data_IF_150695708317
#
_entry.id   IF_150695708317
#
_cell.length_a   1.000
_cell.length_b   1.000
_cell.length_c   1.000
_cell.angle_alpha   90.00
_cell.angle_beta   90.00
_cell.angle_gamma   90.00
#
_symmetry.space_group_name_H-M   'P 1'
#
loop_
_entity.id
_entity.type
_entity.pdbx_description
1 polymer ?
#
# COMPACT_ATOMS: atom_id res chain seq x y z
N UNK A 1 0.49 -11.27 22.53
CA UNK A 1 -0.30 -11.61 20.97
C UNK A 1 -0.55 -12.13 19.36
N UNK A 2 -1.51 -12.26 18.92
CA UNK A 2 -1.38 -13.53 18.16
C UNK A 2 -0.64 -13.10 16.69
N UNK A 3 0.07 -13.32 16.38
CA UNK A 3 1.20 -12.96 15.04
C UNK A 3 0.26 -12.65 13.99
N UNK A 4 0.57 -11.37 13.63
CA UNK A 4 -0.56 -11.21 11.94
C UNK A 4 -0.51 -12.70 11.21
N UNK A 5 -1.60 -12.13 9.88
CA UNK A 5 -1.43 -12.63 8.69
C UNK A 5 -0.88 -11.73 7.87
N UNK A 6 0.42 -12.24 6.75
CA UNK A 6 1.21 -12.34 6.18
C UNK A 6 1.16 -12.72 5.12
N UNK A 7 0.81 -12.29 3.81
CA UNK A 7 0.43 -12.20 2.49
C UNK A 7 1.62 -11.58 1.28
N UNK A 8 2.91 -11.96 0.53
CA UNK A 8 3.01 -11.08 -0.36
C UNK A 8 3.12 -11.66 -1.68
N UNK A 9 3.22 -10.98 -2.34
CA UNK A 9 3.50 -11.71 -3.94
C UNK A 9 3.43 -10.67 -5.39
N UNK A 10 4.14 -10.78 -6.06
CA UNK A 10 4.24 -10.19 -6.96
C UNK A 10 2.86 -9.43 -8.00
N UNK A 11 2.66 -8.28 -8.40
CA UNK A 11 1.69 -8.06 -9.03
C UNK A 11 2.37 -6.99 -10.49
N UNK A 12 1.58 -7.36 -11.49
CA UNK A 12 1.85 -6.29 -12.97
C UNK A 12 1.90 -4.96 -12.30
N UNK A 13 2.20 -4.63 -13.37
CA UNK A 13 3.48 -4.39 -14.53
C UNK A 13 5.04 -5.01 -14.38
N UNK A 14 5.47 -4.02 -13.45
CA UNK A 14 6.76 -4.35 -13.05
C UNK A 14 7.04 -5.27 -12.58
N UNK A 15 6.31 -5.97 -11.95
CA UNK A 15 6.51 -7.04 -10.94
C UNK A 15 6.65 -6.91 -8.78
N UNK A 16 6.20 -5.66 -9.13
CA UNK A 16 6.03 -4.85 -7.78
C UNK A 16 5.62 -5.42 -6.82
N UNK A 17 6.20 -6.14 -5.22
CA UNK A 17 5.36 -6.81 -4.18
C UNK A 17 4.62 -6.08 -3.68
N UNK A 18 3.32 -6.37 -3.72
CA UNK A 18 2.25 -6.15 -3.07
C UNK A 18 2.13 -7.09 -1.97
N UNK A 19 1.71 -6.79 -1.01
CA UNK A 19 1.47 -7.13 0.67
C UNK A 19 0.27 -7.16 1.39
N UNK A 20 -0.28 -7.71 1.78
CA UNK A 20 -1.22 -8.00 2.52
C UNK A 20 -0.85 -8.10 4.07
N UNK A 21 -1.15 -7.47 4.81
CA UNK A 21 -0.86 -7.22 6.74
C UNK A 21 -2.21 -7.36 7.05
N UNK A 22 -2.90 -8.22 7.97
CA UNK A 22 -3.95 -8.29 8.66
C UNK A 22 -4.14 -9.10 10.05
N UNK A 23 -4.77 -8.65 10.97
CA UNK A 23 -5.26 -9.00 12.23
C UNK A 23 -6.04 -10.16 12.19
N UNK A 24 -5.34 -11.20 12.80
CA UNK A 24 -6.54 -12.44 12.64
C UNK A 24 -7.62 -12.43 14.15
N UNK A 25 -7.48 -11.47 15.14
CA UNK A 25 -8.80 -11.00 15.44
C UNK A 25 -9.72 -10.31 15.11
N UNK A 26 -9.61 -9.12 14.72
CA UNK A 26 -10.52 -8.25 13.78
C UNK A 26 -10.88 -8.78 12.72
N UNK A 27 -10.23 -9.25 12.09
CA UNK A 27 -9.99 -9.45 10.72
C UNK A 27 -9.47 -8.14 9.47
N UNK A 28 -9.46 -6.89 10.49
CA UNK A 28 -8.85 -5.93 9.24
C UNK A 28 -7.81 -6.19 8.92
N UNK A 29 -7.06 -5.52 7.39
CA UNK A 29 -6.18 -5.13 7.20
C UNK A 29 -5.82 -4.02 6.23
N UNK A 30 -4.61 -4.15 5.80
CA UNK A 30 -3.74 -3.14 5.29
C UNK A 30 -3.35 -3.77 3.86
N UNK A 31 -3.03 -3.24 2.53
CA UNK A 31 -2.33 -3.66 1.67
C UNK A 31 -1.48 -2.14 1.18
N UNK A 32 -0.73 -2.96 1.07
CA UNK A 32 0.64 -2.30 0.76
C UNK A 32 1.22 -1.95 -0.70
N UNK A 33 1.14 -1.16 -1.46
CA UNK A 33 1.68 -1.19 -2.61
C UNK A 33 0.80 -2.50 -3.45
N UNK A 34 -0.46 -1.61 -4.25
CA UNK A 34 -0.97 -2.76 -4.69
C UNK A 34 -0.46 -2.42 -6.28
N UNK A 35 0.44 -2.43 -7.02
CA UNK A 35 0.64 -2.20 -8.16
C UNK A 35 -0.31 -2.65 -9.30
N UNK A 36 -1.09 -3.33 -9.36
CA UNK A 36 -2.07 -4.17 -10.40
C UNK A 36 -2.80 -5.42 -9.70
N UNK A 37 -3.66 -5.59 -11.21
CA UNK A 37 -4.01 -6.70 -10.43
C UNK A 37 -5.30 -6.92 -9.07
N UNK A 38 -5.37 -5.44 -9.05
CA UNK A 38 -6.80 -5.74 -8.22
C UNK A 38 -8.08 -6.92 -7.91
N UNK A 39 -8.52 -7.57 -8.88
CA UNK A 39 -9.11 -8.68 -8.76
C UNK A 39 -8.67 -9.52 -7.92
N UNK A 40 -7.49 -9.99 -8.35
CA UNK A 40 -6.58 -11.22 -7.62
C UNK A 40 -5.81 -10.59 -6.24
N UNK A 41 -6.06 -9.31 -5.70
CA UNK A 41 -5.47 -8.83 -4.65
C UNK A 41 -6.61 -8.94 -3.82
N UNK A 42 -8.00 -8.58 -4.09
CA UNK A 42 -9.59 -8.79 -4.04
C UNK A 42 -9.38 -9.88 -3.43
N UNK A 43 -9.59 -10.94 -4.23
CA UNK A 43 -9.39 -12.63 -3.84
C UNK A 43 -8.80 -12.94 -2.82
N UNK A 44 -7.52 -12.60 -2.98
CA UNK A 44 -6.74 -13.46 -1.66
C UNK A 44 -7.11 -12.52 -0.32
N UNK A 45 -7.57 -11.29 -0.08
CA UNK A 45 -7.79 -10.39 1.11
C UNK A 45 -9.31 -11.41 1.29
N UNK A 46 -10.48 -11.47 0.52
CA UNK A 46 -11.07 -12.40 0.81
C UNK A 46 -11.11 -13.57 1.33
N UNK A 47 -9.91 -14.79 0.61
CA UNK A 47 -9.45 -15.96 1.01
C UNK A 47 -8.99 -15.85 2.30
N UNK A 48 -8.36 -14.96 2.71
CA UNK A 48 -8.01 -14.92 4.14
C UNK A 48 -9.05 -14.96 5.41
N UNK A 49 -10.05 -14.20 4.70
CA UNK A 49 -11.14 -13.93 5.86
C UNK A 49 -10.96 -12.39 6.35
N UNK A 50 -10.03 -11.86 5.49
CA UNK A 50 -10.11 -10.18 6.08
C UNK A 50 -10.94 -9.13 5.36
N UNK A 51 -10.71 -7.77 6.01
CA UNK A 51 -11.31 -7.10 5.45
C UNK A 51 -10.56 -5.58 5.25
N UNK A 52 -10.13 -4.86 3.88
CA UNK A 52 -9.19 -3.41 4.02
C UNK A 52 -9.84 -2.81 4.55
N UNK A 53 -9.32 -1.88 5.01
CA UNK A 53 -9.29 -0.79 6.01
C UNK A 53 -8.43 0.35 5.60
N UNK A 54 -7.16 0.25 4.81
CA UNK A 54 -6.11 1.00 4.47
C UNK A 54 -5.43 0.59 3.41
N UNK A 55 -4.93 1.30 2.30
CA UNK A 55 -3.94 0.92 1.39
C UNK A 55 -3.25 2.37 1.45
N UNK A 56 -1.58 1.25 2.31
CA UNK A 56 -0.61 2.03 2.29
C UNK A 56 0.40 2.15 0.88
N UNK A 57 0.74 3.37 0.59
CA UNK A 57 1.49 3.25 -0.16
C UNK A 57 3.30 3.74 0.15
N UNK A 58 3.87 2.94 -0.52
CA UNK A 58 5.75 3.44 0.39
C UNK A 58 6.07 4.80 -0.15
N UNK A 59 5.88 4.80 -1.60
CA UNK A 59 5.73 6.00 -2.31
C UNK A 59 4.97 5.81 -3.71
N UNK A 60 4.73 6.77 -4.63
CA UNK A 60 4.12 7.28 -5.69
C UNK A 60 4.71 6.85 -7.11
N UNK A 61 5.16 5.60 -7.17
CA UNK A 61 5.32 5.21 -8.37
C UNK A 61 4.36 4.35 -9.39
N UNK A 62 4.06 4.31 -10.46
CA UNK A 62 3.03 4.04 -10.82
C UNK A 62 3.11 2.51 -10.71
N UNK A 63 3.95 1.17 -10.65
CA UNK A 63 3.99 -0.04 -10.38
C UNK A 63 3.42 -0.25 -8.52
N UNK A 64 3.34 0.59 -7.99
CA UNK A 64 2.50 0.72 -6.83
C UNK A 64 1.38 1.02 -6.12
N UNK A 65 0.67 1.42 -7.48
CA UNK A 65 -0.64 2.26 -7.12
C UNK A 65 -1.56 1.48 -8.14
N UNK A 66 -1.58 0.99 -8.71
CA UNK A 66 -2.66 0.80 -10.23
C UNK A 66 -3.85 0.37 -9.83
N UNK A 67 -4.06 -0.67 -8.75
CA UNK A 67 -4.65 -1.34 -8.47
C UNK A 67 -5.62 -0.53 -7.25
N UNK A 68 -5.22 0.64 -6.53
CA UNK A 68 -5.22 1.53 -5.16
C UNK A 68 -6.91 1.72 -5.32
N UNK A 69 -6.87 2.36 -6.51
CA UNK A 69 -8.87 3.09 -7.02
C UNK A 69 -9.72 1.96 -7.01
N UNK A 70 -9.37 0.62 -7.63
CA UNK A 70 -10.78 -0.69 -7.51
C UNK A 70 -10.61 -1.21 -6.50
N UNK A 71 -9.07 -1.11 -5.65
CA UNK A 71 -9.38 -1.88 -3.96
C UNK A 71 -10.08 -1.11 -3.20
N UNK A 72 -9.84 0.48 -3.27
CA UNK A 72 -10.55 1.26 -2.85
C UNK A 72 -12.14 1.51 -2.79
N UNK A 73 -12.96 1.57 -4.13
CA UNK A 73 -14.36 1.02 -4.25
C UNK A 73 -14.50 0.07 -4.41
N UNK A 74 -14.12 -1.06 -3.91
CA UNK A 74 -14.86 -2.37 -3.51
C UNK A 74 -14.65 -2.49 -2.06
N UNK A 75 -14.08 -2.34 -1.27
CA UNK A 75 -13.99 -2.18 0.44
C UNK A 75 -14.01 -1.07 1.14
N UNK A 76 -14.17 0.66 0.60
CA UNK A 76 -14.05 1.72 1.34
C UNK A 76 -13.09 1.90 1.89
N UNK A 77 -11.84 1.01 1.57
CA UNK A 77 -10.12 1.72 2.76
C UNK A 77 -9.92 3.30 2.10
N UNK A 78 -9.35 3.69 2.91
CA UNK A 78 -8.49 4.69 3.22
C UNK A 78 -7.51 4.99 2.08
N UNK A 79 -6.86 5.52 1.06
CA UNK A 79 -5.70 5.54 0.36
C UNK A 79 -4.81 6.46 1.27
N UNK A 80 -3.32 6.11 1.82
CA UNK A 80 -2.44 6.65 2.47
C UNK A 80 -1.38 6.79 1.84
N UNK A 81 -0.53 7.57 1.51
CA UNK A 81 0.75 8.24 1.19
C UNK A 81 1.41 9.87 1.80
N UNK A 82 2.40 9.33 1.72
CA UNK A 82 3.50 11.08 2.13
C UNK A 82 2.94 12.14 1.16
N UNK A 83 3.36 13.28 1.90
CA UNK A 83 2.34 14.28 1.07
C UNK A 83 3.69 14.72 0.11
N UNK A 84 4.62 14.71 0.23
CA UNK A 84 5.73 14.72 -0.38
C UNK A 84 5.72 14.03 -1.86
N UNK A 85 4.65 13.31 -1.93
CA UNK A 85 5.23 12.77 -3.07
C UNK A 85 3.60 12.60 -3.70
N UNK A 86 2.75 13.72 -3.53
CA UNK A 86 1.22 14.07 -4.24
C UNK A 86 2.16 14.55 -5.81
N UNK A 87 2.96 15.47 -5.78
CA UNK A 87 3.41 15.78 -7.00
C UNK A 87 3.76 14.53 -8.31
N UNK A 88 4.02 13.24 -7.71
CA UNK A 88 4.62 12.04 -8.40
C UNK A 88 3.02 11.49 -8.96
N UNK A 89 2.16 11.50 -7.86
CA UNK A 89 0.99 11.08 -8.11
C UNK A 89 -0.11 11.72 -8.79
N UNK A 90 0.48 13.37 -8.79
CA UNK A 90 -0.22 14.24 -9.77
C UNK A 90 0.22 13.62 -11.16
N UNK A 91 1.37 13.06 -11.48
CA UNK A 91 1.94 12.68 -12.73
C UNK A 91 1.74 11.36 -13.22
N UNK A 92 0.56 10.35 -12.51
CA UNK A 92 0.72 8.91 -12.57
C UNK A 92 0.35 9.01 -14.21
N UNK A 93 -0.37 9.22 -14.84
CA UNK A 93 -0.63 9.04 -16.35
C UNK A 93 0.88 9.41 -17.32
N UNK A 94 1.31 10.35 -17.11
CA UNK A 94 2.79 10.39 -17.38
C UNK A 94 3.66 9.08 -17.07
N UNK A 95 4.13 9.04 -15.63
CA UNK A 95 4.58 7.28 -15.40
C UNK A 95 4.43 6.51 -16.27
N UNK A 96 3.15 6.26 -16.38
CA UNK A 96 2.26 4.97 -17.22
C UNK A 96 2.83 4.99 -18.69
N UNK A 97 2.59 6.46 -19.22
CA UNK A 97 2.54 6.95 -20.47
C UNK A 97 4.59 6.23 -20.78
N UNK A 98 4.98 6.49 -20.25
CA UNK A 98 6.62 6.64 -20.22
C UNK A 98 7.20 4.90 -20.63
N UNK A 99 6.15 4.36 -20.10
CA UNK A 99 6.24 2.56 -20.27
C UNK A 99 5.30 2.05 -20.79
N UNK A 100 4.57 2.80 -21.66
CA UNK A 100 3.77 1.76 -22.61
C UNK A 100 2.61 1.55 -21.57
N UNK A 101 2.29 1.21 -20.47
CA UNK A 101 0.96 1.10 -19.78
C UNK A 101 0.27 2.02 -19.66
N UNK A 102 -1.28 1.37 -19.80
CA UNK A 102 -2.31 1.91 -19.75
C UNK A 102 -2.73 2.41 -18.29
N UNK A 103 -3.90 3.81 -18.30
CA UNK A 103 -3.88 4.46 -17.16
C UNK A 103 -5.06 4.41 -17.15
N UNK A 104 -5.96 4.44 -15.83
CA UNK A 104 -7.07 4.66 -15.46
C UNK A 104 -6.81 5.87 -14.30
N UNK A 105 -7.35 6.76 -14.45
CA UNK A 105 -7.65 8.23 -13.73
C UNK A 105 -7.28 7.26 -11.77
N UNK A 106 -6.09 7.30 -10.91
CA UNK A 106 -6.33 7.16 -9.80
C UNK A 106 -7.45 8.08 -9.08
N UNK A 107 -7.94 7.52 -8.06
CA UNK A 107 -9.11 8.11 -6.70
C UNK A 107 -7.31 8.58 -6.18
N UNK A 108 -7.71 10.22 -6.13
CA UNK A 108 -6.80 10.95 -4.78
C UNK A 108 -6.58 10.43 -3.73
N UNK A 109 -5.36 10.36 -2.61
CA UNK A 109 -5.28 9.87 -1.49
C UNK A 109 -6.11 10.95 -0.33
N UNK A 110 -6.80 9.89 0.10
CA UNK A 110 -7.85 9.98 1.63
C UNK A 110 -6.94 10.90 3.16
N UNK A 111 -5.25 10.46 3.11
CA UNK A 111 -4.79 10.44 3.88
C UNK A 111 -3.33 10.69 4.00
N UNK A 112 -2.75 11.56 4.33
CA UNK A 112 -1.22 12.13 4.55
C UNK A 112 -0.61 11.89 5.86
N UNK A 113 0.40 10.66 5.28
CA UNK A 113 1.02 10.10 6.56
C UNK A 113 1.79 10.88 6.59
N UNK A 114 2.61 11.13 8.26
CA UNK A 114 3.58 11.86 8.81
C UNK A 114 4.89 10.47 8.81
N UNK A 115 5.97 11.53 9.15
CA UNK A 115 7.06 10.29 9.71
C UNK A 115 6.67 9.84 11.61
N UNK A 116 6.76 8.64 11.43
CA UNK A 116 6.47 7.64 12.71
C UNK A 116 5.28 7.73 13.51
N UNK A 117 4.08 8.25 12.37
CA UNK A 117 3.10 8.34 12.73
C UNK A 117 2.56 6.37 12.47
N UNK A 118 1.31 5.99 13.99
CA UNK A 118 1.55 4.38 13.87
C UNK A 118 -0.08 4.31 13.04
N UNK A 119 -0.22 3.33 12.52
CA UNK A 119 -1.28 3.23 11.65
C UNK A 119 -1.93 1.94 12.60
N UNK A 120 -3.02 1.94 13.28
CA UNK A 120 -3.48 0.73 13.83
C UNK A 120 -4.35 -0.29 13.05
N UNK A 121 -3.53 -1.65 13.44
CA UNK A 121 -4.54 -2.78 12.46
C UNK A 121 -4.73 -3.96 13.95
N UNK A 122 -5.90 -2.98 14.56
CA UNK A 122 -6.85 -3.89 15.76
C UNK A 122 -5.85 -3.01 16.82
N UNK A 123 -5.29 -4.12 17.23
CA UNK A 123 -4.25 -3.62 18.31
C UNK A 123 -2.76 -3.85 18.06
N UNK A 124 -2.31 -3.98 16.47
CA UNK A 124 -0.92 -4.05 16.20
C UNK A 124 -0.62 -2.99 15.39
N UNK A 125 0.55 -2.35 16.11
CA UNK A 125 1.10 -0.76 15.48
C UNK A 125 1.77 -1.24 13.94
N UNK A 126 1.25 -0.79 13.22
CA UNK A 126 2.19 -0.45 11.79
C UNK A 126 2.43 1.09 11.83
N UNK A 127 3.98 1.22 12.07
CA UNK A 127 4.72 2.34 12.41
C UNK A 127 5.57 2.68 10.79
N UNK A 128 4.32 3.91 10.16
CA UNK A 128 5.25 4.82 9.17
C UNK A 128 6.37 5.67 9.69
N UNK A 129 7.74 4.75 8.67
CA UNK A 129 8.92 5.81 8.70
C UNK A 129 8.95 6.37 7.59
N UNK A 130 9.42 7.69 7.37
CA UNK A 130 9.85 8.41 6.41
C UNK A 130 11.14 8.48 6.06
N UNK A 131 11.50 7.86 5.04
CA UNK A 131 12.29 7.11 4.57
C UNK A 131 12.65 8.07 3.39
N UNK A 132 13.05 9.24 3.07
CA UNK A 132 13.12 9.57 1.53
C UNK A 132 14.49 9.37 0.83
N UNK A 133 14.41 9.43 -0.75
CA UNK A 133 15.73 8.95 -1.28
C UNK A 133 15.74 8.51 -2.49
N UNK A 134 14.61 7.65 -2.42
CA UNK A 134 14.38 6.85 -4.08
C UNK A 134 13.17 8.35 -4.30
N UNK A 135 12.16 8.55 -3.74
CA UNK A 135 11.13 9.40 -4.01
C UNK A 135 10.99 10.59 -2.27
N UNK A 136 10.83 11.28 -2.58
CA UNK A 136 11.08 12.95 -1.68
C UNK A 136 9.70 12.29 -0.55
N UNK A 137 8.81 11.69 -0.59
CA UNK A 137 7.92 11.09 0.33
C UNK A 137 7.87 9.69 0.34
N UNK A 138 8.66 9.52 -0.13
CA UNK A 138 9.49 7.50 0.19
C UNK A 138 8.89 7.57 1.97
N UNK A 139 8.84 6.24 2.38
CA UNK A 139 8.20 5.60 3.63
C UNK A 139 8.59 4.36 3.48
N UNK A 140 8.96 3.64 4.94
CA UNK A 140 8.70 2.36 5.17
C UNK A 140 7.87 2.10 6.26
N UNK A 141 6.90 1.06 6.29
CA UNK A 141 5.90 0.05 7.07
C UNK A 141 7.03 -0.57 8.16
N UNK A 142 7.38 -0.17 9.35
CA UNK A 142 8.00 -1.12 10.61
C UNK A 142 6.63 -1.99 11.04
N UNK A 143 6.60 -3.30 11.27
CA UNK A 143 5.39 -3.85 12.34
C UNK A 143 6.09 -4.42 13.58
N UNK A 144 6.99 -3.76 14.54
CA UNK A 144 7.40 -4.23 15.75
C UNK A 144 6.90 -5.72 16.32
N UNK A 145 5.97 -6.27 16.20
CA UNK A 145 5.62 -7.17 16.58
C UNK A 145 6.20 -8.45 16.03
N UNK A 146 6.11 -8.17 14.37
CA UNK A 146 6.41 -9.09 13.79
C UNK A 146 8.16 -9.43 13.17
N UNK A 147 8.91 -8.46 13.78
CA UNK A 147 10.24 -7.97 13.38
C UNK A 147 10.24 -7.64 11.82
N UNK A 148 9.59 -6.89 11.23
CA UNK A 148 8.92 -6.90 9.82
C UNK A 148 9.03 -5.65 9.49
N UNK A 149 9.95 -5.06 8.36
CA UNK A 149 10.21 -3.67 7.87
C UNK A 149 9.20 -4.20 6.11
N UNK A 150 8.13 -3.05 5.84
CA UNK A 150 8.11 -3.13 4.53
C UNK A 150 8.57 -1.69 3.72
N UNK A 151 9.69 -2.19 3.43
CA UNK A 151 11.01 -1.00 2.65
C UNK A 151 10.55 -0.06 1.28
N UNK A 152 9.77 -0.77 0.66
CA UNK A 152 9.33 -0.34 -0.47
C UNK A 152 10.63 -0.18 -1.27
N UNK A 153 11.20 0.79 -2.18
CA UNK A 153 12.22 0.61 -3.45
C UNK A 153 13.83 1.30 -2.27
N UNK A 154 13.66 1.30 -1.17
CA UNK A 154 14.50 1.77 -0.39
C UNK A 154 15.95 1.01 -0.35
N UNK A 155 15.66 -0.44 -0.14
CA UNK A 155 17.26 -1.26 0.66
C UNK A 155 17.07 -2.14 -0.35
#
# INVERSE_FOLDING_TARGET
MASLIRKTFSVPPLGCNCSIIGDPVTKQAVVIDPGGAAERILHEVQQLGLIVSHILHTHAHFDHFLASSEIKRATGATICLHHDDLKLWENLELQCRMFGVSYLPALLPDYWLADEETVMLGQAPIIALHTPGHTPGSMSFHVPNDQLVLAGDTL
#
